data_IF_468084175589
#
_entry.id   IF_468084175589
#
_cell.length_a   1.000
_cell.length_b   1.000
_cell.length_c   1.000
_cell.angle_alpha   90.00
_cell.angle_beta   90.00
_cell.angle_gamma   90.00
#
_symmetry.space_group_name_H-M   'P 1'
#
loop_
_entity.id
_entity.type
_entity.pdbx_description
1 polymer ?
#
# COMPACT_ATOMS: atom_id res chain seq x y z
N UNK A 1 -0.37 13.52 20.70
CA UNK A 1 -1.75 12.40 20.34
C UNK A 1 -3.18 12.71 19.20
N UNK A 2 -3.53 14.03 19.67
CA UNK A 2 -4.39 14.96 18.89
C UNK A 2 -4.43 14.52 17.56
N UNK A 3 -2.90 14.78 16.75
CA UNK A 3 -3.02 14.74 15.63
C UNK A 3 -2.32 13.43 14.88
N UNK A 4 -2.47 12.54 15.34
CA UNK A 4 -1.75 11.67 14.70
C UNK A 4 -3.04 10.50 13.87
N UNK A 5 -3.90 10.62 14.24
CA UNK A 5 -5.23 10.20 13.38
C UNK A 5 -4.90 11.14 12.00
N UNK A 6 -4.83 12.28 11.94
CA UNK A 6 -4.57 12.74 10.44
C UNK A 6 -3.72 12.53 9.59
N UNK A 7 -4.05 12.47 8.39
CA UNK A 7 -2.88 12.27 7.01
C UNK A 7 -2.04 13.48 7.25
N UNK A 8 -0.96 12.74 6.46
CA UNK A 8 0.44 13.76 6.73
C UNK A 8 0.13 14.93 5.31
N UNK A 9 -0.65 15.00 4.44
CA UNK A 9 -1.36 15.85 3.70
C UNK A 9 -2.07 17.25 4.87
N UNK A 10 -3.10 16.72 5.61
CA UNK A 10 -4.09 17.37 6.26
C UNK A 10 -2.65 17.99 7.74
N UNK A 11 -1.67 17.32 8.44
CA UNK A 11 -0.52 17.53 8.93
C UNK A 11 0.42 18.94 8.62
N UNK A 12 0.48 18.48 7.38
CA UNK A 12 1.35 19.54 6.57
C UNK A 12 0.29 20.93 6.29
N UNK A 13 -0.45 21.22 5.85
CA UNK A 13 -1.58 22.18 5.52
C UNK A 13 -1.52 22.86 7.23
N UNK A 14 -1.88 22.26 8.32
CA UNK A 14 -1.81 22.44 9.21
C UNK A 14 -0.70 22.93 10.26
N UNK A 15 0.83 22.53 9.56
CA UNK A 15 2.01 23.36 9.69
C UNK A 15 1.95 24.44 9.58
N UNK A 16 1.19 25.00 8.51
CA UNK A 16 1.19 26.45 8.12
C UNK A 16 0.33 27.44 8.22
N UNK A 17 -0.75 26.62 9.30
CA UNK A 17 -1.64 27.71 9.89
C UNK A 17 -2.10 28.13 10.99
N UNK A 18 -0.97 26.56 12.06
CA UNK A 18 -1.25 27.00 13.90
C UNK A 18 -0.42 27.83 14.22
N UNK A 19 -1.57 28.51 15.71
CA UNK A 19 -1.62 29.34 15.71
C UNK A 19 -0.90 29.10 17.16
N UNK A 20 0.24 29.71 17.88
CA UNK A 20 0.63 29.13 19.64
C UNK A 20 -0.03 30.24 19.93
N UNK A 21 -0.94 30.09 21.16
CA UNK A 21 -1.59 30.86 22.43
C UNK A 21 -0.86 30.53 23.30
N UNK A 22 -0.70 31.15 24.52
CA UNK A 22 -0.31 30.41 26.06
C UNK A 22 -0.99 31.67 26.76
N UNK A 23 -1.69 31.15 28.00
CA UNK A 23 -2.31 31.55 28.96
C UNK A 23 -1.42 31.58 30.49
N UNK A 24 -1.12 32.82 30.74
CA UNK A 24 -0.45 32.54 32.34
C UNK A 24 -1.01 32.17 33.81
N UNK A 25 -2.74 32.32 33.57
CA UNK A 25 -3.51 32.52 34.97
C UNK A 25 -4.57 30.80 34.77
N UNK A 26 -4.62 30.61 36.16
CA UNK A 26 -5.72 29.38 36.19
C UNK A 26 -6.74 30.05 36.51
N UNK A 27 -7.81 29.21 35.79
CA UNK A 27 -8.97 30.17 36.16
C UNK A 27 -9.88 30.91 35.05
N UNK A 28 -8.61 31.14 33.91
CA UNK A 28 -9.00 31.48 32.51
C UNK A 28 -9.99 31.27 31.65
N UNK A 29 -11.19 31.59 31.45
CA UNK A 29 -12.06 31.29 30.29
C UNK A 29 -11.48 31.45 29.27
N UNK A 30 -11.59 30.09 28.67
CA UNK A 30 -11.12 29.99 26.77
C UNK A 30 -12.24 30.34 25.74
N UNK A 31 -13.58 30.32 26.13
CA UNK A 31 -14.74 30.40 25.83
C UNK A 31 -15.84 29.44 26.26
N UNK A 32 -16.95 30.68 26.06
CA UNK A 32 -18.28 29.75 26.85
C UNK A 32 -19.46 29.33 26.29
N UNK A 33 -20.35 28.56 26.72
CA UNK A 33 -20.68 27.32 26.41
C UNK A 33 -21.97 28.18 26.07
N UNK A 34 -22.23 28.12 24.46
CA UNK A 34 -23.45 28.68 23.33
C UNK A 34 -22.88 29.89 22.85
N UNK A 35 -21.43 30.10 22.91
CA UNK A 35 -20.67 31.25 22.16
C UNK A 35 -20.26 30.38 20.20
N UNK A 36 -20.66 31.35 19.38
CA UNK A 36 -19.83 30.19 18.35
C UNK A 36 -18.62 29.94 18.25
N UNK A 37 -18.66 28.73 18.00
CA UNK A 37 -17.09 27.98 17.45
C UNK A 37 -16.45 28.77 16.18
N UNK A 38 -15.45 29.78 16.88
CA UNK A 38 -14.51 30.42 15.87
C UNK A 38 -12.94 29.71 15.83
N UNK A 39 -12.86 28.44 16.68
CA UNK A 39 -11.20 28.04 16.27
C UNK A 39 -11.02 26.58 17.33
N UNK A 40 -10.51 25.81 16.84
CA UNK A 40 -9.77 24.54 17.19
C UNK A 40 -8.67 24.54 18.05
N UNK A 41 -8.44 23.64 19.36
CA UNK A 41 -7.40 23.75 20.20
C UNK A 41 -6.82 22.43 20.12
N UNK A 42 -5.14 22.61 20.39
CA UNK A 42 -5.04 21.58 21.30
C UNK A 42 -3.92 21.66 22.26
N UNK A 43 -4.01 20.76 23.31
CA UNK A 43 -3.26 21.53 24.42
C UNK A 43 -1.89 20.96 24.48
N UNK A 44 -0.65 21.74 24.27
CA UNK A 44 0.58 21.47 24.30
C UNK A 44 0.95 21.39 25.89
N UNK A 45 0.89 22.35 26.44
CA UNK A 45 1.40 22.37 28.40
C UNK A 45 0.11 22.87 29.07
N UNK A 46 -0.01 21.66 30.51
CA UNK A 46 -1.17 21.91 31.24
C UNK A 46 -2.40 21.24 31.10
N UNK A 47 -3.34 21.57 31.85
CA UNK A 47 -5.01 21.13 31.75
C UNK A 47 -6.24 22.05 31.25
N UNK A 48 -6.65 21.84 31.18
CA UNK A 48 -8.17 22.31 30.97
C UNK A 48 -9.62 21.34 31.79
N UNK A 49 -10.69 22.50 32.46
CA UNK A 49 -11.91 21.88 32.68
C UNK A 49 -12.91 22.11 31.56
N UNK A 50 -13.54 20.76 30.99
CA UNK A 50 -14.89 21.14 30.50
C UNK A 50 -16.08 21.20 31.02
N UNK A 51 -16.81 22.38 31.16
CA UNK A 51 -17.92 23.00 31.97
C UNK A 51 -19.23 23.03 31.42
N UNK A 52 -20.34 22.73 31.54
CA UNK A 52 -21.54 23.00 31.39
C UNK A 52 -22.48 23.29 32.62
N UNK A 53 -23.57 24.62 31.94
CA UNK A 53 -24.33 24.78 32.91
C UNK A 53 -24.92 23.49 33.04
N UNK A 54 -25.60 24.34 34.34
CA UNK A 54 -26.26 23.09 35.71
C UNK A 54 -25.55 21.41 35.57
N UNK A 55 -24.34 21.25 35.07
CA UNK A 55 -23.99 19.54 35.04
C UNK A 55 -22.27 20.75 36.09
N UNK A 56 -22.04 21.45 36.14
CA UNK A 56 -20.36 21.69 36.38
C UNK A 56 -19.57 21.28 35.62
N UNK A 57 -18.32 20.51 36.25
CA UNK A 57 -17.19 20.23 35.51
C UNK A 57 -17.63 19.00 35.18
N UNK A 58 -17.73 18.55 33.91
CA UNK A 58 -18.06 17.23 33.02
C UNK A 58 -16.86 16.40 32.73
N UNK A 59 -15.85 16.94 32.44
CA UNK A 59 -14.51 16.00 32.11
C UNK A 59 -12.93 17.24 32.61
N UNK A 60 -11.75 16.41 32.31
CA UNK A 60 -10.40 17.45 33.11
C UNK A 60 -9.80 16.42 31.75
N UNK A 61 -9.34 17.89 30.51
CA UNK A 61 -8.01 17.79 29.43
C UNK A 61 -7.11 17.71 29.96
N UNK A 62 -6.23 16.68 29.15
CA UNK A 62 -4.63 17.05 29.91
C UNK A 62 -4.51 17.32 28.12
N UNK A 63 -2.47 17.57 28.61
CA UNK A 63 -1.35 17.45 27.50
C UNK A 63 -1.75 16.61 26.30
N UNK A 64 -1.84 16.80 25.10
CA UNK A 64 -1.74 16.26 23.52
C UNK A 64 -3.77 15.87 23.68
N UNK A 65 -4.39 15.95 24.06
CA UNK A 65 -5.62 16.29 23.93
C UNK A 65 -6.36 17.40 23.19
N UNK A 66 -7.58 17.49 22.31
CA UNK A 66 -7.98 18.90 21.61
C UNK A 66 -9.31 18.79 22.08
N UNK A 67 -9.93 20.05 21.28
CA UNK A 67 -10.83 20.52 21.97
C UNK A 67 -11.66 21.39 20.95
N UNK A 68 -13.38 21.80 20.95
CA UNK A 68 -13.66 22.57 20.25
C UNK A 68 -14.12 22.29 18.88
N UNK A 69 -13.76 21.03 18.13
CA UNK A 69 -13.77 20.90 17.09
C UNK A 69 -15.50 20.93 16.89
N UNK A 70 -16.24 20.06 17.11
CA UNK A 70 -17.70 20.15 16.92
C UNK A 70 -18.24 21.14 16.64
N UNK A 71 -18.14 21.91 17.21
CA UNK A 71 -18.55 23.57 17.19
C UNK A 71 -18.55 24.09 15.77
N UNK A 72 -17.29 23.93 15.08
CA UNK A 72 -16.65 24.13 13.80
C UNK A 72 -17.49 23.38 13.12
N UNK A 73 -17.57 22.11 12.56
CA UNK A 73 -18.07 21.25 12.00
C UNK A 73 -19.73 21.33 11.64
N UNK A 74 -20.47 21.73 12.64
CA UNK A 74 -21.95 21.39 12.61
C UNK A 74 -22.12 22.71 12.56
N UNK A 75 -21.45 24.19 12.40
CA UNK A 75 -21.96 25.21 12.65
C UNK A 75 -22.79 25.41 13.85
N UNK A 76 -22.16 25.21 14.87
CA UNK A 76 -23.49 25.14 15.94
C UNK A 76 -22.86 26.06 17.19
N UNK A 77 -23.32 26.02 17.89
CA UNK A 77 -22.70 27.01 19.06
C UNK A 77 -22.04 25.93 20.18
N UNK A 78 -21.23 26.56 21.11
CA UNK A 78 -20.48 25.68 22.04
C UNK A 78 -21.35 25.12 22.66
N UNK A 79 -21.14 23.37 23.03
CA UNK A 79 -21.51 23.00 24.23
C UNK A 79 -21.55 23.27 25.30
N UNK A 80 -20.14 23.56 25.77
CA UNK A 80 -19.54 23.51 26.90
C UNK A 80 -18.63 24.51 27.29
N UNK A 81 -18.62 25.17 28.09
CA UNK A 81 -17.32 25.94 28.19
C UNK A 81 -16.00 25.23 28.64
N UNK A 82 -14.79 25.90 28.30
CA UNK A 82 -13.70 25.60 28.66
C UNK A 82 -12.75 26.61 29.62
N UNK A 83 -12.43 26.11 30.62
CA UNK A 83 -11.54 26.97 31.72
C UNK A 83 -10.60 26.38 31.94
N UNK A 84 -9.61 27.42 31.99
CA UNK A 84 -7.32 26.86 32.67
C UNK A 84 -7.99 26.13 33.79
N UNK A 85 -6.99 24.88 33.94
CA UNK A 85 -7.35 24.37 35.53
C UNK A 85 -5.96 24.38 36.17
N UNK A 86 -4.91 24.92 35.63
CA UNK A 86 -3.60 25.39 36.30
C UNK A 86 -3.19 26.38 35.43
N UNK A 87 -1.86 27.19 35.98
CA UNK A 87 -0.96 28.23 35.50
C UNK A 87 -0.58 28.08 34.32
N UNK A 88 0.13 28.80 33.36
CA UNK A 88 0.37 28.49 32.14
C UNK A 88 0.64 27.59 31.29
N UNK A 89 -0.88 27.16 30.51
CA UNK A 89 -0.88 26.95 29.57
C UNK A 89 -1.04 27.24 28.39
N UNK A 90 -0.54 26.11 27.39
CA UNK A 90 -0.15 26.37 26.27
C UNK A 90 -1.00 25.32 25.10
N UNK A 91 -1.36 26.20 24.09
CA UNK A 91 -2.27 25.16 22.73
C UNK A 91 -1.79 25.87 21.45
N UNK A 92 -1.97 25.27 21.07
CA UNK A 92 -1.93 25.26 19.28
C UNK A 92 -3.43 25.58 19.37
N UNK A 93 -3.59 26.91 17.96
CA UNK A 93 -4.99 27.19 17.96
C UNK A 93 -5.22 27.10 16.48
N UNK A 94 -6.04 26.47 15.27
CA UNK A 94 -6.67 26.61 14.16
C UNK A 94 -8.27 27.57 14.15
N UNK A 95 -8.03 28.35 13.23
CA UNK A 95 -9.33 29.14 12.83
C UNK A 95 -10.04 28.49 12.05
N UNK A 96 -11.67 28.80 12.18
CA UNK A 96 -12.57 27.81 11.80
C UNK A 96 -12.31 27.91 10.19
N UNK A 97 -11.66 29.57 9.37
CA UNK A 97 -11.69 29.69 8.30
C UNK A 97 -10.54 29.13 7.43
N UNK A 98 -10.09 28.88 8.52
CA UNK A 98 -8.61 27.72 7.93
C UNK A 98 -8.88 26.52 8.12
N UNK A 99 -9.64 26.12 9.44
CA UNK A 99 -10.28 24.16 9.64
C UNK A 99 -11.04 24.09 8.51
N UNK A 100 -11.70 25.17 7.97
CA UNK A 100 -12.63 24.67 6.93
C UNK A 100 -12.11 24.72 5.53
N UNK A 101 -11.11 25.67 5.27
CA UNK A 101 -10.23 25.98 3.99
C UNK A 101 -9.55 23.92 4.03
N UNK A 102 -8.97 23.89 4.72
CA UNK A 102 -8.30 22.34 5.21
C UNK A 102 -9.14 21.25 5.03
N UNK A 103 -10.13 21.38 5.10
CA UNK A 103 -11.31 20.41 5.12
C UNK A 103 -11.53 20.01 3.63
N UNK A 104 -12.03 21.50 3.43
CA UNK A 104 -12.30 21.85 1.31
C UNK A 104 -11.00 21.13 0.77
N UNK A 105 -9.97 21.24 1.15
CA UNK A 105 -8.83 21.47 0.23
C UNK A 105 -8.42 19.70 -0.26
N UNK A 106 -8.58 19.06 1.43
CA UNK A 106 -8.40 17.56 1.47
C UNK A 106 -9.54 17.17 0.53
N UNK A 107 -10.83 17.83 0.56
CA UNK A 107 -12.02 16.73 -0.44
C UNK A 107 -11.18 17.06 -1.66
N UNK A 108 -11.36 18.54 -2.31
CA UNK A 108 -10.71 19.15 -3.57
C UNK A 108 -10.23 18.40 -4.14
N UNK A 109 -8.77 17.62 -3.29
CA UNK A 109 -7.75 17.25 -3.87
C UNK A 109 -8.30 15.36 -3.92
N UNK A 110 -8.88 14.55 -3.23
CA UNK A 110 -9.39 13.64 -3.14
C UNK A 110 -10.36 13.16 -3.77
N UNK A 111 -10.46 12.18 -4.92
CA UNK A 111 -11.22 11.78 -6.03
C UNK A 111 -11.28 10.54 -5.55
N UNK A 112 -12.80 9.86 -5.27
CA UNK A 112 -13.25 9.04 -4.93
C UNK A 112 -14.16 8.12 -6.08
N UNK A 113 -14.23 7.23 -6.67
CA UNK A 113 -14.91 6.67 -6.97
C UNK A 113 -15.82 5.58 -6.47
N UNK A 114 -16.54 5.60 -7.08
CA UNK A 114 -17.87 4.69 -5.93
C UNK A 114 -18.84 3.71 -7.45
N UNK A 115 -19.00 2.53 -7.18
CA UNK A 115 -19.29 1.59 -7.27
C UNK A 115 -20.85 1.10 -6.45
N UNK A 116 -22.16 0.87 -7.03
CA UNK A 116 -23.34 0.79 -6.37
C UNK A 116 -23.33 1.16 -4.43
N UNK A 117 -23.17 2.97 -5.05
CA UNK A 117 -23.15 3.99 -3.58
C UNK A 117 -22.06 3.36 -3.11
N UNK A 118 -20.64 2.70 -2.72
CA UNK A 118 -19.89 2.35 -2.14
C UNK A 118 -18.26 3.34 -2.61
N UNK A 119 -17.53 3.30 -1.89
CA UNK A 119 -16.33 4.12 -2.48
C UNK A 119 -15.25 2.87 -2.45
N UNK A 120 -15.09 2.42 -3.58
CA UNK A 120 -14.04 1.36 -4.17
C UNK A 120 -13.31 1.40 -4.67
N UNK A 121 -12.36 3.34 -5.27
CA UNK A 121 -11.00 3.62 -5.11
C UNK A 121 -11.35 5.22 -4.46
N UNK A 122 -10.42 5.41 -3.96
CA UNK A 122 -9.91 6.78 -3.47
C UNK A 122 -8.49 6.88 -4.21
N UNK A 123 -8.38 8.13 -4.64
CA UNK A 123 -6.88 8.89 -5.18
C UNK A 123 -7.10 9.85 -4.54
N UNK A 124 -5.70 10.55 -4.15
CA UNK A 124 -5.62 11.61 -3.74
C UNK A 124 -4.22 12.18 -4.44
N UNK A 125 -4.24 13.64 -5.11
CA UNK A 125 -3.76 14.20 -5.92
C UNK A 125 -2.45 14.87 -4.81
N UNK A 126 -1.40 14.10 -5.65
CA UNK A 126 0.28 14.61 -5.28
C UNK A 126 0.38 16.52 -5.29
N UNK A 127 0.21 17.33 -4.78
CA UNK A 127 0.70 18.99 -4.67
C UNK A 127 2.35 18.55 -5.82
N UNK A 128 2.12 19.53 -6.42
CA UNK A 128 3.25 19.68 -7.48
C UNK A 128 4.62 20.32 -6.80
N UNK A 129 4.58 20.36 -5.76
CA UNK A 129 5.70 21.07 -4.81
C UNK A 129 7.20 20.24 -4.44
N UNK A 130 6.70 19.10 -5.30
CA UNK A 130 8.21 18.39 -4.77
C UNK A 130 8.63 17.65 -6.27
N UNK A 131 9.57 18.63 -6.42
CA UNK A 131 10.61 18.28 -7.29
C UNK A 131 11.86 18.49 -6.73
N UNK A 132 12.97 17.67 -6.31
CA UNK A 132 14.34 17.93 -6.31
C UNK A 132 14.39 18.66 -7.46
N UNK A 133 15.71 19.76 -6.79
CA UNK A 133 16.01 20.81 -8.09
C UNK A 133 17.07 19.84 -8.87
N UNK A 134 17.32 19.48 -10.11
CA UNK A 134 17.72 19.04 -10.83
C UNK A 134 17.60 18.09 -12.29
N UNK A 135 16.22 18.72 -12.79
CA UNK A 135 15.62 17.98 -14.14
C UNK A 135 15.16 19.24 -14.95
N UNK A 136 15.85 19.93 -15.79
CA UNK A 136 15.44 21.20 -16.48
C UNK A 136 14.91 20.29 -17.84
N UNK A 137 13.95 20.75 -17.98
CA UNK A 137 12.82 19.58 -19.21
C UNK A 137 12.24 18.42 -19.39
N UNK A 138 11.58 18.48 -18.15
CA UNK A 138 10.24 17.68 -17.84
C UNK A 138 8.87 18.31 -18.02
N UNK A 139 8.26 17.94 -19.50
CA UNK A 139 7.17 18.62 -19.79
C UNK A 139 6.20 18.17 -18.80
N UNK A 140 4.65 19.17 -19.14
CA UNK A 140 3.95 19.11 -17.70
C UNK A 140 3.42 18.23 -17.40
N UNK A 141 3.81 17.49 -16.00
CA UNK A 141 3.70 16.67 -15.66
C UNK A 141 2.03 16.59 -14.95
N UNK A 142 1.13 15.70 -16.02
CA UNK A 142 -0.34 15.59 -15.56
C UNK A 142 -0.07 15.27 -13.93
N UNK A 143 -1.10 16.21 -13.85
CA UNK A 143 -1.32 15.72 -12.12
C UNK A 143 -1.63 14.07 -11.61
N UNK A 144 -0.34 14.19 -11.12
CA UNK A 144 -0.41 12.23 -10.77
C UNK A 144 -0.88 11.86 -9.23
N UNK A 145 -1.99 11.59 -9.59
CA UNK A 145 -2.95 10.81 -8.54
C UNK A 145 -2.36 9.42 -7.88
N UNK A 146 -2.30 9.47 -6.44
CA UNK A 146 -1.39 8.07 -5.52
C UNK A 146 -3.03 7.51 -5.05
N UNK A 147 -2.86 6.28 -5.20
CA UNK A 147 -3.72 5.28 -4.56
C UNK A 147 -3.73 5.56 -3.07
N UNK A 148 -4.83 5.90 -2.39
CA UNK A 148 -5.08 5.66 -1.00
C UNK A 148 -5.91 4.87 -0.21
N UNK A 149 -6.67 4.03 -1.10
CA UNK A 149 -7.28 2.99 -0.35
C UNK A 149 -8.38 2.39 -1.90
N UNK A 150 -8.63 1.05 -1.87
CA UNK A 150 -9.26 0.64 -2.73
C UNK A 150 -10.12 -0.83 -2.68
N UNK A 151 -10.62 -1.27 -3.42
CA UNK A 151 -10.71 -2.53 -3.49
C UNK A 151 -9.48 -3.31 -4.58
N UNK A 152 -9.45 -4.63 -4.29
CA UNK A 152 -8.58 -5.55 -4.72
C UNK A 152 -8.04 -5.32 -6.07
N UNK A 153 -9.49 -5.41 -6.95
CA UNK A 153 -10.14 -5.43 -8.50
C UNK A 153 -9.72 -3.66 -8.61
N UNK A 154 -9.89 -3.32 -8.23
CA UNK A 154 -10.26 -1.25 -8.50
C UNK A 154 -8.72 -0.98 -8.65
N UNK A 155 -7.71 -1.70 -8.18
CA UNK A 155 -6.65 -0.96 -7.38
C UNK A 155 -5.26 -1.79 -8.92
N UNK A 156 -5.99 -2.97 -8.80
CA UNK A 156 -5.81 -3.78 -10.19
C UNK A 156 -5.93 -2.91 -11.76
N UNK A 157 -7.26 -2.91 -11.48
CA UNK A 157 -8.06 -1.76 -12.87
C UNK A 157 -7.34 -0.51 -13.16
N UNK A 158 -7.17 0.20 -12.27
CA UNK A 158 -6.40 1.61 -12.22
C UNK A 158 -5.22 1.68 -12.15
N UNK A 159 -3.99 0.41 -12.29
CA UNK A 159 -2.79 0.97 -12.39
C UNK A 159 -2.76 -0.12 -13.76
N UNK A 160 -3.85 -1.20 -14.26
CA UNK A 160 -3.48 -1.38 -15.63
C UNK A 160 -3.59 0.06 -16.54
N UNK A 161 -4.72 0.74 -16.32
CA UNK A 161 -5.05 1.88 -17.16
C UNK A 161 -4.35 3.09 -16.97
N UNK A 162 -3.43 3.36 -16.25
CA UNK A 162 -2.41 4.47 -16.06
C UNK A 162 -1.42 3.70 -16.24
N UNK A 163 -0.98 2.53 -16.88
CA UNK A 163 0.49 1.87 -16.81
C UNK A 163 0.65 2.78 -18.29
N UNK A 164 2.09 3.15 -18.48
CA UNK A 164 2.34 3.82 -19.80
C UNK A 164 3.29 2.23 -20.49
N UNK A 165 2.86 3.04 -21.74
CA UNK A 165 3.46 1.61 -22.99
C UNK A 165 4.36 1.81 -22.92
N UNK A 166 5.41 2.95 -23.29
CA UNK A 166 6.52 3.52 -24.07
C UNK A 166 7.57 3.57 -22.80
N UNK A 167 7.25 3.08 -21.73
CA UNK A 167 9.17 3.29 -21.18
C UNK A 167 9.63 1.76 -21.27
N UNK A 168 10.69 1.70 -21.96
CA UNK A 168 11.49 0.75 -22.02
C UNK A 168 11.56 0.28 -20.58
N UNK A 169 11.43 -1.06 -20.30
CA UNK A 169 11.83 -1.75 -19.01
C UNK A 169 12.75 -1.49 -17.72
N UNK A 170 14.14 -0.36 -18.77
CA UNK A 170 15.02 0.11 -17.53
C UNK A 170 14.57 1.79 -17.56
N UNK A 171 13.80 2.15 -17.78
CA UNK A 171 12.98 3.96 -17.76
C UNK A 171 12.31 3.81 -16.57
N UNK A 172 12.70 3.99 -15.08
CA UNK A 172 12.28 4.56 -14.36
C UNK A 172 10.27 3.78 -14.13
N UNK A 173 10.25 2.43 -13.74
CA UNK A 173 9.03 1.69 -13.53
C UNK A 173 8.16 3.00 -12.32
N UNK A 174 7.08 2.82 -13.01
CA UNK A 174 5.92 4.06 -12.33
C UNK A 174 5.97 3.24 -10.84
N UNK A 175 6.37 4.37 -9.93
CA UNK A 175 6.43 3.64 -8.25
C UNK A 175 5.10 2.77 -7.80
N UNK A 176 3.86 3.29 -8.56
CA UNK A 176 2.85 3.07 -7.98
C UNK A 176 2.73 1.73 -8.07
N UNK A 177 3.19 1.08 -8.95
CA UNK A 177 3.08 -0.59 -9.93
C UNK A 177 4.08 -1.35 -9.11
N UNK A 178 5.74 -0.66 -8.87
CA UNK A 178 5.85 -1.48 -8.31
C UNK A 178 5.30 -2.08 -6.95
N UNK A 179 4.85 -1.03 -6.17
CA UNK A 179 4.31 -1.07 -4.92
C UNK A 179 3.16 -1.81 -5.45
N UNK A 180 2.72 -1.94 -6.18
CA UNK A 180 1.68 -3.35 -6.55
C UNK A 180 2.15 -4.60 -5.93
N UNK A 181 3.03 -4.43 -7.37
CA UNK A 181 3.75 -5.95 -7.38
C UNK A 181 4.07 -6.64 -6.54
N UNK A 182 5.00 -5.82 -5.63
CA UNK A 182 5.59 -5.84 -4.23
C UNK A 182 4.74 -6.49 -3.07
N UNK A 183 3.14 -5.73 -2.91
CA UNK A 183 1.93 -6.08 -2.17
C UNK A 183 1.00 -6.35 -2.25
N UNK A 184 0.92 -7.10 -3.50
CA UNK A 184 -0.55 -7.47 -3.39
C UNK A 184 -0.57 -8.98 -3.35
N UNK A 185 0.14 -9.49 -2.62
CA UNK A 185 0.13 -10.81 -1.82
C UNK A 185 -0.42 -10.61 -0.53
N UNK A 186 -0.79 -9.48 -0.03
CA UNK A 186 -1.21 -9.11 1.09
C UNK A 186 -2.52 -8.85 1.07
N UNK A 187 -3.11 -8.51 -0.16
CA UNK A 187 -4.73 -8.07 -0.44
C UNK A 187 -5.63 -8.62 -1.58
N UNK A 188 -4.45 -9.15 -2.26
CA UNK A 188 -5.08 -9.94 -3.53
C UNK A 188 -4.14 -11.16 -4.09
N UNK A 189 -4.04 -12.52 -3.39
CA UNK A 189 -3.24 -13.39 -3.19
C UNK A 189 -3.15 -14.10 -5.00
N UNK A 190 -2.14 -15.07 -5.32
CA UNK A 190 -2.38 -15.26 -6.76
C UNK A 190 -3.49 -15.96 -7.26
N UNK A 191 -3.80 -16.36 -6.50
CA UNK A 191 -5.10 -17.62 -6.68
C UNK A 191 -6.53 -16.49 -7.23
N UNK A 192 -6.46 -15.28 -7.04
CA UNK A 192 -7.37 -14.13 -7.11
C UNK A 192 -6.94 -13.06 -8.29
N UNK A 193 -5.49 -13.03 -8.30
CA UNK A 193 -4.87 -11.83 -9.19
C UNK A 193 -4.53 -12.65 -10.47
N UNK A 194 -4.25 -13.95 -10.47
CA UNK A 194 -4.05 -14.66 -11.88
C UNK A 194 -5.59 -14.74 -12.50
N UNK A 195 -6.54 -15.39 -12.35
CA UNK A 195 -7.94 -14.90 -12.49
C UNK A 195 -8.45 -13.82 -13.27
N UNK A 196 -7.96 -13.02 -12.17
CA UNK A 196 -8.10 -11.55 -13.01
C UNK A 196 -7.18 -10.76 -13.65
N UNK A 197 -5.90 -11.84 -14.04
CA UNK A 197 -5.27 -10.72 -15.05
C UNK A 197 -5.62 -11.34 -16.34
N UNK A 198 -6.12 -12.79 -16.24
CA UNK A 198 -6.80 -13.48 -17.32
C UNK A 198 -7.91 -12.75 -17.81
N UNK A 199 -8.84 -12.88 -17.30
CA UNK A 199 -10.39 -12.00 -17.33
C UNK A 199 -9.67 -10.55 -18.00
N UNK A 200 -9.13 -9.55 -17.37
CA UNK A 200 -8.46 -8.49 -17.86
C UNK A 200 -7.72 -8.86 -19.28
N UNK A 201 -7.09 -9.94 -19.84
CA UNK A 201 -6.57 -9.93 -20.68
C UNK A 201 -7.46 -10.24 -22.01
N UNK A 202 -8.47 -10.62 -21.76
CA UNK A 202 -9.98 -11.20 -22.49
C UNK A 202 -10.67 -10.46 -22.64
N UNK A 203 -10.80 -9.12 -21.88
CA UNK A 203 -11.68 -8.44 -21.88
C UNK A 203 -11.93 -7.32 -23.02
N UNK A 204 -13.40 -6.81 -23.41
CA UNK A 204 -13.53 -6.45 -24.30
C UNK A 204 -14.68 -4.63 -24.32
N UNK A 205 -13.94 -4.26 -24.87
CA UNK A 205 -14.73 -2.97 -24.51
C UNK A 205 -16.08 -2.73 -25.01
N UNK A 206 -16.74 -2.23 -24.09
CA UNK A 206 -18.33 -2.22 -23.87
C UNK A 206 -19.05 -0.67 -25.29
N UNK A 207 -18.15 0.06 -24.98
CA UNK A 207 -18.46 0.88 -25.85
C UNK A 207 -17.75 1.35 -27.11
N UNK A 208 -18.01 2.61 -27.96
CA UNK A 208 -16.75 3.16 -28.94
C UNK A 208 -17.45 2.31 -30.38
N UNK A 209 -16.64 3.14 -31.23
CA UNK A 209 -16.32 2.64 -32.95
C UNK A 209 -15.87 0.92 -32.54
N UNK A 210 -16.23 0.28 -33.73
CA UNK A 210 -15.58 -0.70 -33.72
C UNK A 210 -13.61 -0.66 -34.04
N UNK A 211 -13.44 0.25 -34.50
CA UNK A 211 -11.69 0.62 -34.34
C UNK A 211 -11.30 0.98 -33.23
N UNK A 212 -12.08 1.84 -32.35
CA UNK A 212 -11.75 2.47 -31.19
C UNK A 212 -11.84 1.11 -30.06
N UNK A 213 -12.67 0.25 -30.15
CA UNK A 213 -12.98 -0.95 -29.55
C UNK A 213 -11.30 -1.89 -29.87
N UNK A 214 -11.22 -2.39 -31.08
CA UNK A 214 -9.68 -2.34 -31.16
C UNK A 214 -8.86 -2.16 -30.49
N UNK A 215 -8.53 -0.78 -30.96
CA UNK A 215 -7.74 -0.28 -30.52
C UNK A 215 -7.26 0.04 -28.64
N UNK A 216 -8.46 0.25 -27.98
CA UNK A 216 -8.82 0.14 -26.35
C UNK A 216 -8.01 -1.59 -26.29
N UNK A 217 -8.47 -2.83 -26.66
CA UNK A 217 -8.89 -3.80 -26.40
C UNK A 217 -6.96 -4.46 -26.64
N UNK A 218 -6.08 -3.77 -27.63
CA UNK A 218 -5.13 -3.97 -27.84
C UNK A 218 -3.73 -3.38 -26.70
N UNK A 219 -4.50 -1.54 -26.44
CA UNK A 219 -3.30 -1.66 -25.58
C UNK A 219 -3.88 -2.00 -24.29
N UNK A 220 -4.94 -2.42 -23.50
CA UNK A 220 -5.22 -3.21 -22.59
C UNK A 220 -4.57 -4.85 -22.36
N UNK A 221 -3.95 -5.33 -23.51
CA UNK A 221 -3.75 -6.76 -23.88
C UNK A 221 -2.17 -6.21 -23.46
N UNK A 222 -2.14 -5.16 -24.40
CA UNK A 222 0.21 -4.92 -23.94
C UNK A 222 -0.13 -4.32 -22.72
N UNK A 223 -0.77 -3.43 -21.88
CA UNK A 223 -0.69 -3.40 -20.56
C UNK A 223 -0.41 -4.50 -19.40
N UNK A 224 -1.71 -5.02 -19.85
CA UNK A 224 -1.35 -6.97 -18.79
C UNK A 224 -0.29 -7.59 -19.29
N UNK A 225 -0.09 -7.82 -20.44
CA UNK A 225 1.27 -8.23 -20.77
C UNK A 225 2.63 -7.60 -19.67
N UNK A 226 2.57 -6.62 -19.78
CA UNK A 226 3.83 -5.84 -19.15
C UNK A 226 3.58 -6.41 -17.96
N UNK A 227 2.45 -6.10 -16.83
CA UNK A 227 2.12 -6.01 -15.35
C UNK A 227 2.57 -7.50 -15.39
N UNK A 228 2.36 -8.68 -16.03
CA UNK A 228 2.77 -9.87 -16.01
C UNK A 228 4.27 -10.07 -15.74
N UNK A 229 4.88 -9.49 -16.71
CA UNK A 229 6.59 -9.43 -17.03
C UNK A 229 7.10 -8.64 -15.76
N UNK A 230 6.68 -7.66 -14.84
CA UNK A 230 6.74 -7.25 -14.17
C UNK A 230 6.79 -7.81 -12.98
N UNK A 231 5.41 -8.48 -12.87
CA UNK A 231 5.45 -9.53 -11.61
C UNK A 231 5.97 -10.71 -11.87
N UNK A 232 6.36 -11.45 -12.87
CA UNK A 232 7.30 -12.86 -13.21
C UNK A 232 8.77 -11.96 -12.62
N UNK A 233 9.07 -11.02 -13.13
CA UNK A 233 10.17 -10.33 -12.40
C UNK A 233 10.70 -10.16 -11.48
N UNK A 234 9.53 -9.64 -10.64
CA UNK A 234 9.66 -9.77 -9.33
C UNK A 234 10.12 -11.07 -8.38
N UNK A 235 9.03 -12.09 -8.62
CA UNK A 235 9.17 -13.22 -8.30
C UNK A 235 10.57 -13.85 -8.42
N UNK A 236 10.36 -13.76 -9.58
CA UNK A 236 11.84 -14.36 -10.22
C UNK A 236 12.37 -16.24 -10.05
N UNK A 237 13.14 -15.97 -8.99
CA UNK A 237 13.64 -17.41 -8.39
C UNK A 237 12.55 -18.11 -7.42
N UNK A 238 11.47 -17.71 -7.04
CA UNK A 238 10.52 -18.19 -6.30
C UNK A 238 9.03 -18.89 -6.87
N UNK A 239 8.80 -18.37 -8.56
CA UNK A 239 7.94 -18.51 -9.01
C UNK A 239 7.30 -19.96 -9.40
N UNK A 240 8.87 -20.99 -9.91
CA UNK A 240 8.46 -22.13 -9.53
C UNK A 240 7.97 -22.74 -8.74
N UNK A 241 8.34 -22.24 -7.51
CA UNK A 241 7.62 -23.22 -6.19
C UNK A 241 5.77 -23.19 -5.90
N UNK A 242 5.38 -22.18 -7.20
CA UNK A 242 3.73 -21.64 -6.97
C UNK A 242 3.49 -22.50 -8.02
N UNK A 243 2.67 -23.47 -7.84
CA UNK A 243 1.89 -23.99 -8.77
C UNK A 243 0.99 -23.67 -8.88
N UNK A 244 0.02 -23.01 -8.66
CA UNK A 244 -0.78 -21.91 -9.64
C UNK A 244 -0.40 -20.61 -10.41
N UNK A 245 0.94 -19.91 -9.85
CA UNK A 245 1.56 -19.02 -10.55
C UNK A 245 1.85 -19.79 -11.87
N UNK A 246 2.61 -20.83 -11.69
CA UNK A 246 3.28 -21.51 -13.12
C UNK A 246 2.27 -21.80 -14.14
N UNK A 247 1.21 -22.48 -13.58
CA UNK A 247 -0.23 -23.07 -14.35
C UNK A 247 -0.23 -21.81 -15.00
N UNK A 248 -0.66 -20.31 -14.82
CA UNK A 248 -1.31 -19.39 -15.25
C UNK A 248 0.01 -18.67 -16.08
N UNK A 249 0.69 -18.67 -15.81
CA UNK A 249 1.70 -18.32 -16.64
C UNK A 249 2.18 -19.05 -18.39
N UNK A 250 2.15 -20.51 -17.61
CA UNK A 250 1.81 -21.33 -19.09
C UNK A 250 0.74 -21.27 -20.08
N UNK A 251 -0.44 -21.14 -19.17
CA UNK A 251 -1.90 -20.88 -20.00
C UNK A 251 -1.78 -19.24 -20.66
N UNK A 252 -1.20 -18.06 -20.06
CA UNK A 252 -0.65 -16.37 -20.33
C UNK A 252 -0.21 -16.89 -21.51
N UNK A 253 0.95 -17.80 -21.57
CA UNK A 253 1.98 -17.54 -22.69
C UNK A 253 1.54 -17.94 -24.13
N UNK A 254 0.70 -19.26 -23.53
CA UNK A 254 -0.04 -20.05 -25.29
C UNK A 254 -0.87 -18.52 -25.53
N UNK A 255 -2.19 -17.94 -24.88
CA UNK A 255 -3.27 -16.91 -24.88
C UNK A 255 -2.21 -16.23 -25.59
N UNK A 256 -1.29 -15.49 -25.20
CA UNK A 256 -0.34 -14.19 -25.49
C UNK A 256 0.44 -15.03 -26.93
N UNK A 257 0.70 -16.40 -27.32
CA UNK A 257 1.04 -16.45 -28.18
C UNK A 257 0.37 -16.78 -29.83
N UNK A 258 -0.58 -17.36 -29.26
CA UNK A 258 -1.72 -17.21 -30.36
C UNK A 258 -2.18 -15.77 -30.69
N UNK A 259 -2.84 -14.85 -30.19
CA UNK A 259 -2.73 -13.72 -30.22
C UNK A 259 -1.84 -12.75 -31.26
N UNK A 260 -0.56 -12.94 -30.96
CA UNK A 260 0.72 -12.41 -31.34
C UNK A 260 1.03 -12.87 -33.04
N UNK A 261 0.41 -14.67 -33.38
CA UNK A 261 0.18 -14.79 -34.59
C UNK A 261 -0.35 -13.49 -35.43
N UNK A 262 -1.91 -12.56 -35.13
CA UNK A 262 -2.53 -12.05 -35.76
C UNK A 262 -2.40 -10.49 -35.23
N UNK A 263 -1.77 -10.44 -34.18
CA UNK A 263 -1.30 -8.71 -33.69
C UNK A 263 0.16 -8.62 -33.74
N UNK A 264 0.53 -7.74 -34.85
CA UNK A 264 2.38 -8.22 -34.57
C UNK A 264 2.82 -6.95 -33.52
N UNK A 265 2.21 -5.99 -33.41
CA UNK A 265 2.83 -5.51 -31.70
C UNK A 265 2.85 -6.55 -30.78
N UNK A 266 2.19 -7.19 -30.79
CA UNK A 266 2.29 -8.14 -29.59
C UNK A 266 3.57 -8.95 -29.22
N UNK A 267 4.01 -9.10 -30.62
CA UNK A 267 5.25 -9.85 -30.80
C UNK A 267 6.41 -9.54 -30.67
N UNK A 268 6.42 -7.99 -30.20
CA UNK A 268 8.29 -7.24 -29.54
C UNK A 268 8.41 -8.09 -28.18
N UNK A 269 6.45 -8.46 -27.32
CA UNK A 269 6.77 -8.97 -25.70
C UNK A 269 7.29 -10.17 -25.67
N UNK A 270 6.43 -11.39 -26.86
CA UNK A 270 6.73 -12.38 -26.75
C UNK A 270 8.35 -13.21 -26.31
N UNK A 271 9.20 -12.54 -26.80
CA UNK A 271 10.62 -12.93 -26.46
C UNK A 271 11.09 -12.98 -25.04
N UNK A 272 10.44 -11.76 -24.25
CA UNK A 272 10.68 -11.50 -23.14
C UNK A 272 10.04 -12.47 -22.20
N UNK A 273 8.88 -12.65 -22.43
CA UNK A 273 8.02 -13.57 -22.19
C UNK A 273 8.41 -15.18 -22.11
N UNK A 274 8.80 -15.83 -23.25
CA UNK A 274 9.53 -16.75 -23.76
C UNK A 274 10.91 -16.70 -22.70
N UNK A 275 11.57 -15.64 -22.41
CA UNK A 275 12.72 -16.00 -21.73
C UNK A 275 12.79 -16.41 -20.10
N UNK A 276 11.10 -15.64 -19.82
CA UNK A 276 10.63 -16.14 -18.59
C UNK A 276 10.20 -17.57 -18.44
N UNK A 277 10.09 -17.80 -19.16
CA UNK A 277 8.98 -19.46 -19.31
C UNK A 277 10.38 -20.57 -19.38
N UNK A 278 11.11 -20.12 -20.29
CA UNK A 278 12.10 -20.88 -20.13
C UNK A 278 13.44 -20.77 -19.04
N UNK A 279 13.37 -19.62 -17.98
CA UNK A 279 13.95 -19.57 -16.74
C UNK A 279 13.14 -20.35 -15.84
N UNK A 280 11.36 -20.54 -15.52
CA UNK A 280 11.10 -21.23 -15.31
C UNK A 280 11.25 -22.65 -15.59
N UNK A 281 11.51 -23.20 -16.70
CA UNK A 281 11.30 -24.56 -16.70
C UNK A 281 12.80 -25.18 -16.96
N UNK A 282 14.15 -24.25 -17.28
CA UNK A 282 15.07 -24.75 -16.56
C UNK A 282 15.91 -24.53 -15.12
N UNK A 283 14.66 -23.67 -14.44
CA UNK A 283 15.17 -24.02 -12.74
C UNK A 283 14.25 -25.43 -12.28
N UNK A 284 13.00 -25.76 -13.02
CA UNK A 284 12.27 -26.84 -12.71
C UNK A 284 12.98 -28.05 -13.28
N UNK A 285 14.04 -27.88 -14.19
CA UNK A 285 14.73 -28.79 -15.02
C UNK A 285 16.45 -29.36 -14.16
N UNK A 286 16.58 -27.79 -13.52
CA UNK A 286 17.81 -27.77 -12.47
C UNK A 286 18.20 -29.18 -11.81
N UNK A 287 19.65 -29.49 -11.43
CA UNK A 287 19.78 -30.68 -10.97
C UNK A 287 18.98 -31.25 -10.44
N UNK A 288 18.17 -32.12 -10.85
CA UNK A 288 16.95 -33.24 -10.21
C UNK A 288 17.47 -33.45 -8.89
N UNK A 289 16.13 -33.13 -8.39
CA UNK A 289 15.96 -33.39 -6.77
C UNK A 289 16.64 -33.50 -5.80
N UNK A 290 18.19 -33.20 -6.07
CA UNK A 290 19.24 -33.27 -5.03
C UNK A 290 18.57 -32.64 -3.93
N UNK A 291 17.63 -32.67 -3.26
CA UNK A 291 17.52 -32.18 -1.98
C UNK A 291 18.80 -31.95 -1.44
N UNK A 292 19.20 -30.25 -1.54
CA UNK A 292 20.54 -30.26 -0.89
C UNK A 292 20.02 -30.14 0.37
N UNK A 293 20.07 -31.28 0.97
CA UNK A 293 20.29 -31.56 2.77
C UNK A 293 20.95 -30.66 3.17
N UNK A 294 20.57 -29.21 3.82
CA UNK A 294 21.67 -28.53 4.99
C UNK A 294 22.11 -29.14 5.52
N UNK A 295 23.23 -29.53 5.38
CA UNK A 295 24.34 -30.42 6.43
C UNK A 295 25.23 -29.10 6.44
N UNK A 296 25.03 -28.41 7.90
CA UNK A 296 25.95 -27.87 8.71
C UNK A 296 25.40 -26.28 8.51
N UNK A 297 25.11 -25.83 7.69
CA UNK A 297 24.57 -23.84 7.49
C UNK A 297 24.56 -23.83 8.98
N UNK A 298 24.46 -23.99 10.09
CA UNK A 298 24.23 -23.82 11.82
C UNK A 298 25.47 -24.07 12.41
N UNK A 299 26.38 -24.97 11.60
CA UNK A 299 27.92 -25.30 12.18
C UNK A 299 28.74 -23.94 12.54
N UNK A 300 29.11 -23.48 13.46
CA UNK A 300 29.32 -22.31 13.90
C UNK A 300 31.25 -22.61 13.64
N UNK A 301 31.52 -23.35 13.32
CA UNK A 301 32.83 -24.19 13.43
C UNK A 301 33.67 -24.73 12.13
N UNK A 302 33.27 -24.42 11.16
CA UNK A 302 33.91 -24.62 9.53
C UNK A 302 34.16 -23.26 8.48
N UNK A 303 35.07 -22.66 8.98
CA UNK A 303 34.91 -21.85 7.72
C UNK A 303 35.51 -21.90 6.73
N UNK A 304 34.83 -23.13 6.08
CA UNK A 304 35.22 -23.32 4.22
C UNK A 304 33.89 -22.48 3.59
N UNK A 305 34.56 -21.50 2.90
CA UNK A 305 34.74 -20.83 1.83
C UNK A 305 33.39 -20.83 0.89
N UNK A 306 32.01 -22.04 1.50
CA UNK A 306 31.05 -22.46 0.81
C UNK A 306 30.10 -20.56 0.65
N UNK A 307 30.01 -20.54 -1.04
CA UNK A 307 29.17 -19.20 -1.55
C UNK A 307 28.02 -19.23 -0.95
N UNK A 308 27.69 -18.67 -0.04
CA UNK A 308 26.03 -18.97 0.23
C UNK A 308 24.96 -18.91 -0.66
N UNK A 309 24.11 -19.38 -0.92
CA UNK A 309 22.76 -19.62 -1.72
C UNK A 309 21.67 -19.09 -1.12
N UNK A 310 20.38 -18.74 -2.01
CA UNK A 310 19.09 -18.78 -0.98
C UNK A 310 18.74 -19.80 -1.03
N UNK A 311 18.41 -19.91 0.51
CA UNK A 311 17.78 -21.12 1.18
C UNK A 311 15.95 -20.81 0.16
N UNK A 312 15.78 -22.21 -0.33
CA UNK A 312 14.38 -22.08 -1.01
C UNK A 312 13.27 -23.12 0.40
N UNK A 313 11.91 -22.53 -0.26
CA UNK A 313 10.67 -23.24 0.64
C UNK A 313 10.58 -24.89 0.64
N UNK A 314 11.21 -25.59 -0.80
CA UNK A 314 11.00 -26.81 -0.55
C UNK A 314 12.37 -27.28 -1.10
N UNK A 315 13.41 -26.45 -0.25
CA UNK A 315 14.22 -27.03 0.17
C UNK A 315 14.39 -28.15 1.38
N UNK A 316 14.91 -29.46 1.36
CA UNK A 316 14.84 -30.31 2.34
C UNK A 316 16.01 -30.25 3.63
N UNK A 317 15.89 -30.58 5.06
CA UNK A 317 16.64 -30.22 6.27
C UNK A 317 16.66 -31.56 6.53
N UNK A 318 18.14 -31.57 7.02
CA UNK A 318 17.94 -32.53 8.75
C UNK A 318 18.40 -31.72 9.82
N UNK A 319 17.04 -32.18 10.52
CA UNK A 319 16.52 -31.22 11.58
C UNK A 319 16.55 -32.09 12.98
N UNK A 320 17.20 -32.22 13.60
CA UNK A 320 17.11 -32.62 14.66
C UNK A 320 16.31 -32.00 15.85
N UNK A 321 15.25 -33.40 16.33
CA UNK A 321 14.40 -32.83 17.42
C UNK A 321 14.67 -33.55 18.81
N UNK A 322 14.61 -32.65 19.60
CA UNK A 322 15.55 -33.35 21.31
C UNK A 322 13.83 -33.67 22.10
N UNK A 323 14.86 -34.98 22.52
CA UNK A 323 13.56 -34.84 23.90
C UNK A 323 14.14 -34.64 25.39
N UNK A 324 13.25 -34.86 26.00
CA UNK A 324 13.24 -34.17 27.50
C UNK A 324 14.93 -34.33 28.32
N UNK A 325 15.13 -36.01 27.57
CA UNK A 325 16.22 -36.71 28.05
C UNK A 325 17.53 -36.42 27.01
N UNK A 326 17.81 -35.46 26.38
CA UNK A 326 18.29 -35.06 25.21
C UNK A 326 18.64 -35.82 24.08
N UNK A 327 17.82 -37.20 24.43
CA UNK A 327 18.54 -37.89 22.87
C UNK A 327 17.78 -36.91 21.55
N UNK A 328 18.06 -37.36 20.65
CA UNK A 328 17.49 -36.55 19.29
C UNK A 328 16.64 -38.09 18.09
N UNK A 329 15.80 -37.56 17.57
CA UNK A 329 15.81 -37.86 15.74
C UNK A 329 15.77 -36.62 15.17
N UNK A 330 16.45 -37.61 14.15
CA UNK A 330 16.89 -36.86 12.89
C UNK A 330 15.96 -36.59 11.83
N UNK A 331 15.12 -35.53 11.53
CA UNK A 331 14.13 -35.83 10.80
C UNK A 331 14.26 -35.28 9.22
N UNK A 332 13.39 -35.74 7.87
CA UNK A 332 14.10 -35.19 6.88
C UNK A 332 12.86 -34.23 6.18
N UNK A 333 12.94 -33.05 5.93
CA UNK A 333 11.33 -32.21 6.41
C UNK A 333 11.90 -30.83 5.19
N UNK A 334 10.82 -30.17 4.50
CA UNK A 334 11.09 -29.33 3.76
C UNK A 334 10.76 -28.14 4.57
N UNK A 335 11.69 -27.07 4.25
CA UNK A 335 11.89 -25.94 5.31
C UNK A 335 10.27 -25.34 5.39
N UNK A 336 9.63 -24.53 4.82
CA UNK A 336 8.37 -24.49 5.39
C UNK A 336 7.84 -25.66 5.74
N UNK A 337 7.81 -26.76 5.97
CA UNK A 337 7.04 -27.88 6.82
C UNK A 337 6.36 -27.14 7.88
N UNK A 338 4.98 -27.19 8.49
CA UNK A 338 4.37 -26.80 9.44
C UNK A 338 4.90 -27.26 10.80
N UNK A 339 4.43 -27.34 11.69
CA UNK A 339 4.82 -27.87 13.08
C UNK A 339 4.14 -29.01 13.20
N UNK A 340 2.97 -28.95 12.58
CA UNK A 340 2.03 -30.25 12.11
C UNK A 340 2.54 -31.32 11.41
N UNK A 341 3.28 -31.24 10.42
CA UNK A 341 4.14 -31.97 9.49
C UNK A 341 5.47 -32.35 10.37
N UNK A 342 6.12 -31.47 10.89
CA UNK A 342 7.44 -32.02 11.93
C UNK A 342 6.73 -32.83 12.77
N UNK A 343 5.73 -32.50 13.78
CA UNK A 343 5.04 -33.98 14.54
C UNK A 343 4.73 -34.89 14.06
N UNK A 344 4.61 -35.14 12.50
CA UNK A 344 4.38 -36.25 11.59
C UNK A 344 5.40 -37.09 11.54
N UNK A 345 6.46 -36.65 11.62
CA UNK A 345 7.61 -37.25 10.98
C UNK A 345 8.77 -37.61 12.03
N UNK A 346 8.36 -36.91 13.56
CA UNK A 346 8.59 -37.69 14.80
C UNK A 346 8.10 -39.06 15.15
#
# INVERSE_FOLDING_TARGET
KALSHLSTTVKRELAGVLVFESHPKAGTVLFNQGEEGTSWYIILKGSVNVVIYGKGVVCTLHEGDDFGKLALVNDAPRAASIVLREENCHFLRVDKEDFNRILRDVEANTVRLKEHDQDVLVLEKVPAGNRPFNQVNAQPLQHKYIVMSGTPEKILEHFLETMRLESTLNEGMDAGVNDFVTMHCVFMPNNQLCPALMAHYHAQPSQGTEQEKLDYALNNKRRVVRLVLLWAAFYGDVLPEEEAAVAFLEQFYVSVSDDARVITVLKEQVPELEKTMKQISEEAKGPQKKHKVLLQHFNVSDERTQKRQPIRGNDEILFKVYCVDHTYTTIRIAVLSSVKEVLGAI
#
